data_IF_252718608699
#
_entry.id   IF_252718608699
#
_cell.length_a   1.000
_cell.length_b   1.000
_cell.length_c   1.000
_cell.angle_alpha   90.00
_cell.angle_beta   90.00
_cell.angle_gamma   90.00
#
_symmetry.space_group_name_H-M   'P 1'
#
loop_
_entity.id
_entity.type
_entity.pdbx_description
1 polymer ?
#
# COMPACT_ATOMS: atom_id res chain seq x y z
N UNK A 1 -20.09 -85.61 -18.20
CA UNK A 1 -20.33 -84.15 -19.00
C UNK A 1 -19.91 -83.07 -17.82
N UNK A 2 -19.29 -81.71 -18.68
CA UNK A 2 -18.05 -81.00 -18.18
C UNK A 2 -19.02 -79.67 -17.58
N UNK A 3 -19.18 -79.38 -16.44
CA UNK A 3 -19.70 -78.48 -15.79
C UNK A 3 -18.62 -77.11 -15.90
N UNK A 4 -18.51 -76.40 -16.71
CA UNK A 4 -17.46 -75.09 -16.29
C UNK A 4 -17.95 -73.96 -15.26
N UNK A 5 -17.23 -73.81 -13.89
CA UNK A 5 -17.75 -72.76 -13.24
C UNK A 5 -16.60 -71.86 -13.55
N UNK A 6 -17.57 -70.38 -13.78
CA UNK A 6 -16.74 -69.15 -13.60
C UNK A 6 -16.75 -69.12 -12.76
N UNK A 7 -15.12 -68.46 -12.31
CA UNK A 7 -14.88 -67.66 -11.61
C UNK A 7 -14.47 -65.95 -12.18
N UNK A 8 -15.22 -65.17 -10.97
CA UNK A 8 -15.30 -63.83 -10.66
C UNK A 8 -14.23 -63.07 -10.70
N UNK A 9 -13.38 -62.13 -11.10
CA UNK A 9 -12.32 -61.66 -10.52
C UNK A 9 -12.88 -60.43 -9.20
N UNK A 10 -12.44 -60.58 -7.95
CA UNK A 10 -12.52 -59.54 -7.22
C UNK A 10 -11.68 -58.38 -7.94
N UNK A 11 -12.95 -57.09 -7.39
CA UNK A 11 -12.29 -55.97 -7.92
C UNK A 11 -11.45 -55.02 -6.72
N UNK A 12 -10.14 -54.59 -6.92
CA UNK A 12 -9.64 -54.33 -5.42
C UNK A 12 -9.80 -52.65 -5.85
N UNK A 13 -10.63 -52.05 -4.91
CA UNK A 13 -10.92 -50.44 -4.69
C UNK A 13 -9.57 -50.27 -4.33
N UNK A 14 -8.83 -49.63 -5.15
CA UNK A 14 -7.53 -48.62 -5.22
C UNK A 14 -7.64 -47.20 -4.46
N UNK A 15 -7.73 -46.95 -2.89
CA UNK A 15 -8.57 -45.67 -2.48
C UNK A 15 -6.88 -45.03 -2.85
N UNK A 16 -6.63 -43.98 -3.54
CA UNK A 16 -5.98 -42.83 -3.80
C UNK A 16 -6.01 -42.00 -2.94
N UNK A 17 -5.65 -41.71 -1.54
CA UNK A 17 -5.79 -40.85 -0.81
C UNK A 17 -4.76 -39.79 -1.54
N UNK A 18 -5.67 -38.53 -2.44
CA UNK A 18 -4.34 -37.28 -2.32
C UNK A 18 -3.58 -36.90 -1.17
N UNK A 19 -2.91 -36.86 -0.85
CA UNK A 19 -1.98 -36.10 -0.22
C UNK A 19 -1.99 -35.14 -0.78
N UNK A 20 -3.44 -34.19 0.15
CA UNK A 20 -3.28 -32.43 0.01
C UNK A 20 -1.65 -32.05 0.66
N UNK A 21 -1.04 -31.46 -0.67
CA UNK A 21 0.31 -30.47 -0.32
C UNK A 21 0.01 -30.06 0.21
N UNK A 22 0.53 -29.98 2.20
CA UNK A 22 0.29 -28.54 3.21
C UNK A 22 1.22 -28.17 2.73
N UNK A 23 0.51 -26.67 2.24
CA UNK A 23 2.08 -25.63 2.09
C UNK A 23 2.42 -25.28 2.98
N UNK A 24 3.84 -25.19 3.59
CA UNK A 24 4.24 -24.56 4.40
C UNK A 24 3.97 -23.26 5.12
N UNK A 25 3.42 -23.40 6.26
CA UNK A 25 3.32 -22.40 6.95
C UNK A 25 4.68 -21.27 7.30
N UNK A 26 4.41 -20.45 5.89
CA UNK A 26 5.73 -19.51 6.11
C UNK A 26 5.29 -18.90 7.73
N UNK A 27 6.59 -19.57 8.34
CA UNK A 27 7.26 -18.66 9.87
C UNK A 27 7.43 -17.73 8.88
N UNK A 28 7.37 -16.28 8.10
CA UNK A 28 8.07 -15.28 7.44
C UNK A 28 8.89 -14.58 8.80
N UNK A 29 9.86 -14.52 9.05
CA UNK A 29 10.66 -13.29 9.88
C UNK A 29 9.22 -12.42 10.16
N UNK A 30 9.47 -11.24 10.73
CA UNK A 30 8.62 -10.62 11.30
C UNK A 30 9.38 -9.47 11.62
N UNK A 31 8.91 -8.43 10.22
CA UNK A 31 9.82 -6.92 10.35
C UNK A 31 9.18 -6.02 10.62
N UNK A 32 9.70 -5.44 12.07
CA UNK A 32 8.21 -4.46 13.04
C UNK A 32 9.12 -3.21 12.27
N UNK A 33 8.41 -2.38 12.14
CA UNK A 33 8.50 -0.73 11.71
C UNK A 33 7.44 0.10 12.16
N UNK A 34 7.50 1.34 12.14
CA UNK A 34 6.31 2.49 12.23
C UNK A 34 6.40 3.45 11.13
N UNK A 35 5.56 4.42 11.59
CA UNK A 35 5.47 5.93 11.19
C UNK A 35 5.30 6.78 12.05
N UNK A 36 5.68 8.16 11.51
CA UNK A 36 5.34 9.63 12.59
C UNK A 36 4.81 10.39 11.95
N UNK A 37 3.99 11.09 11.47
CA UNK A 37 3.69 12.27 10.34
C UNK A 37 4.47 13.26 10.30
N UNK A 38 5.25 13.93 11.26
CA UNK A 38 6.22 14.55 10.75
C UNK A 38 8.02 13.96 11.35
N UNK A 39 8.64 13.96 11.03
CA UNK A 39 10.06 14.23 10.99
C UNK A 39 10.45 14.16 12.13
N UNK A 40 10.66 13.40 13.37
CA UNK A 40 11.20 13.35 14.07
C UNK A 40 12.73 13.92 14.79
N UNK A 41 13.48 14.22 13.82
CA UNK A 41 15.03 14.23 13.79
C UNK A 41 15.81 13.73 13.69
N UNK A 42 16.88 13.06 13.14
CA UNK A 42 17.96 12.68 12.98
C UNK A 42 18.45 11.90 14.23
N UNK A 43 18.87 12.41 15.27
CA UNK A 43 18.84 12.15 16.73
C UNK A 43 18.14 10.99 17.27
N UNK A 44 16.57 11.60 17.25
CA UNK A 44 15.51 10.16 17.56
C UNK A 44 15.61 8.86 16.69
N UNK A 45 15.74 9.32 15.41
CA UNK A 45 15.66 8.30 14.27
C UNK A 45 16.73 7.08 14.64
N UNK A 46 17.85 7.78 15.35
CA UNK A 46 19.47 7.27 15.46
C UNK A 46 18.58 6.75 16.95
N UNK A 47 18.24 6.72 17.56
CA UNK A 47 18.14 6.34 19.06
C UNK A 47 17.21 4.71 19.06
N UNK A 48 16.47 5.32 17.59
CA UNK A 48 15.38 4.19 18.05
C UNK A 48 15.97 3.27 16.93
N UNK A 49 17.12 3.25 15.89
CA UNK A 49 17.14 2.17 15.57
C UNK A 49 18.47 1.72 15.81
N UNK A 50 19.19 2.06 17.03
CA UNK A 50 20.08 1.24 18.39
C UNK A 50 19.31 1.07 19.32
N UNK A 51 18.34 1.57 19.53
CA UNK A 51 17.96 0.88 20.66
C UNK A 51 15.79 0.19 20.59
N UNK A 52 15.66 0.32 19.78
CA UNK A 52 14.54 -0.40 19.35
C UNK A 52 14.07 -1.12 18.37
N UNK A 53 13.04 -2.13 18.30
CA UNK A 53 13.40 -3.25 17.51
C UNK A 53 12.77 -3.09 16.07
N UNK A 54 12.92 -2.32 15.77
CA UNK A 54 12.41 -1.64 14.52
C UNK A 54 13.07 -1.61 13.48
N UNK A 55 12.57 -2.03 11.87
CA UNK A 55 13.84 -2.32 10.89
C UNK A 55 13.65 -1.39 9.91
N UNK A 56 12.44 -0.98 9.91
CA UNK A 56 11.80 0.14 8.33
C UNK A 56 11.11 1.40 9.68
N UNK A 57 10.78 2.23 8.59
CA UNK A 57 10.59 3.75 8.90
C UNK A 57 9.45 3.78 7.55
N UNK A 58 8.19 4.76 8.07
CA UNK A 58 7.28 5.41 6.68
C UNK A 58 8.05 6.23 6.72
N UNK A 59 8.09 6.96 5.40
CA UNK A 59 8.55 8.34 4.74
C UNK A 59 7.32 8.78 3.93
N UNK A 60 6.68 9.91 4.42
CA UNK A 60 5.78 10.53 3.95
C UNK A 60 6.12 11.38 2.75
N UNK A 61 5.72 11.92 1.57
CA UNK A 61 6.24 12.34 0.61
C UNK A 61 5.10 13.53 0.75
N UNK A 62 5.01 14.81 0.85
CA UNK A 62 4.16 15.87 0.89
C UNK A 62 3.14 15.57 -0.35
N UNK A 63 1.71 15.59 0.40
CA UNK A 63 0.50 15.17 -0.36
C UNK A 63 -0.61 15.65 -0.04
N UNK A 64 -1.83 15.88 -0.40
CA UNK A 64 -3.05 16.64 -0.89
C UNK A 64 -3.45 16.76 0.73
N UNK A 65 -3.64 15.73 1.35
CA UNK A 65 -4.16 15.53 2.72
C UNK A 65 -2.72 15.25 3.89
N UNK A 66 -1.71 15.52 3.49
CA UNK A 66 -0.49 15.34 4.34
C UNK A 66 0.87 16.20 3.77
N UNK A 67 0.61 18.05 3.88
CA UNK A 67 1.10 18.91 3.26
C UNK A 67 2.78 18.83 3.69
N UNK A 68 3.12 18.35 4.85
CA UNK A 68 4.07 18.30 6.06
C UNK A 68 5.18 17.81 4.95
N UNK A 69 6.48 18.77 4.81
CA UNK A 69 7.58 18.47 3.75
C UNK A 69 8.57 18.27 4.41
N UNK A 70 8.71 18.20 5.63
CA UNK A 70 9.41 17.57 7.08
C UNK A 70 11.13 16.31 6.85
N UNK A 71 10.31 15.30 5.99
CA UNK A 71 10.82 13.95 5.42
C UNK A 71 11.38 14.43 4.51
N UNK A 72 11.51 15.27 3.44
CA UNK A 72 12.01 15.53 2.30
C UNK A 72 13.18 15.85 2.34
N UNK A 73 13.95 15.39 1.44
CA UNK A 73 15.80 15.32 1.74
C UNK A 73 16.24 14.46 2.74
N UNK A 74 15.33 14.00 3.39
CA UNK A 74 15.34 12.50 4.63
C UNK A 74 16.57 11.33 4.18
N UNK A 75 15.89 10.66 3.03
CA UNK A 75 16.03 9.57 2.34
C UNK A 75 17.31 8.81 2.55
N UNK A 76 18.79 9.40 1.88
CA UNK A 76 19.73 9.49 2.32
C UNK A 76 20.03 9.32 3.66
N UNK A 77 19.81 9.96 4.18
CA UNK A 77 20.49 9.74 5.54
C UNK A 77 19.54 8.38 6.69
N UNK A 78 18.29 8.47 6.04
CA UNK A 78 18.00 7.18 6.56
C UNK A 78 18.80 6.04 6.32
N UNK A 79 18.95 5.89 4.90
CA UNK A 79 19.77 4.97 4.73
C UNK A 79 21.28 4.70 4.60
N UNK A 80 21.95 5.41 5.25
CA UNK A 80 23.47 5.43 5.99
C UNK A 80 22.89 5.20 7.41
N UNK A 81 21.38 5.71 8.09
CA UNK A 81 21.42 4.82 9.17
C UNK A 81 20.82 3.35 9.27
N UNK A 82 20.93 2.78 7.87
CA UNK A 82 20.29 1.46 7.92
C UNK A 82 18.52 0.83 7.91
N UNK A 83 18.01 2.36 8.12
CA UNK A 83 16.20 1.69 7.86
C UNK A 83 16.25 1.84 6.62
N UNK A 84 15.34 0.31 6.81
CA UNK A 84 14.44 0.62 5.83
C UNK A 84 12.84 1.30 5.23
N UNK A 85 12.34 1.54 4.37
CA UNK A 85 11.85 2.70 4.25
C UNK A 85 10.26 2.29 3.52
N UNK A 86 9.00 2.47 4.01
CA UNK A 86 7.90 2.30 2.95
C UNK A 86 7.59 3.86 2.72
N UNK A 87 7.56 3.99 1.53
CA UNK A 87 7.17 5.32 1.16
C UNK A 87 5.59 5.79 1.29
N UNK A 88 5.18 6.66 1.88
CA UNK A 88 3.58 6.87 2.14
C UNK A 88 3.47 7.98 1.04
N UNK A 89 2.32 8.41 0.77
CA UNK A 89 1.55 9.22 -0.16
C UNK A 89 -0.04 9.59 0.40
N UNK A 90 -0.18 10.10 1.21
CA UNK A 90 -1.74 10.66 1.89
C UNK A 90 -2.53 11.69 0.63
N UNK A 91 -3.09 10.79 0.25
CA UNK A 91 -3.78 11.23 -1.00
C UNK A 91 -5.21 12.00 -1.13
N UNK A 92 -6.20 12.03 -1.68
CA UNK A 92 -7.72 12.38 -1.30
C UNK A 92 -8.29 11.72 -0.65
N UNK A 93 -8.90 11.98 0.49
CA UNK A 93 -9.78 11.16 1.55
C UNK A 93 -11.21 11.72 1.40
N UNK A 94 -12.07 10.53 1.19
CA UNK A 94 -13.51 10.51 1.80
C UNK A 94 -14.03 11.38 2.78
N UNK A 95 -12.99 12.16 3.67
CA UNK A 95 -13.39 13.02 4.92
C UNK A 95 -12.35 14.21 4.49
N UNK A 96 -12.58 15.19 4.48
CA UNK A 96 -12.20 16.61 4.12
C UNK A 96 -13.39 17.46 3.68
N UNK A 97 -13.97 18.29 4.23
CA UNK A 97 -14.86 19.43 4.00
C UNK A 97 -15.29 19.27 2.33
N UNK A 98 -16.00 20.14 2.28
CA UNK A 98 -16.44 20.36 0.27
C UNK A 98 -15.14 21.18 -0.26
N UNK A 99 -14.60 21.48 -1.10
CA UNK A 99 -13.73 22.21 -1.65
C UNK A 99 -14.21 23.73 -1.53
N UNK A 100 -13.47 24.41 -0.90
CA UNK A 100 -14.05 25.71 -0.73
C UNK A 100 -13.79 26.57 -2.18
N UNK A 101 -15.08 27.15 -2.74
CA UNK A 101 -14.82 28.03 -3.73
C UNK A 101 -13.62 28.94 -3.44
N UNK A 102 -13.04 28.96 -4.54
CA UNK A 102 -12.00 30.02 -4.53
C UNK A 102 -12.29 31.17 -3.91
N UNK A 103 -11.61 31.55 -2.55
CA UNK A 103 -11.90 33.08 -2.51
C UNK A 103 -10.72 33.47 -2.60
N UNK A 104 -10.51 34.63 -3.48
CA UNK A 104 -9.41 35.52 -3.62
C UNK A 104 -9.00 36.10 -2.01
N UNK A 105 -7.59 35.45 -2.18
CA UNK A 105 -6.60 35.45 -0.95
C UNK A 105 -6.93 34.06 0.44
N UNK A 106 -7.57 33.35 0.31
CA UNK A 106 -8.16 32.06 0.69
C UNK A 106 -7.57 30.94 -0.45
N UNK A 107 -6.25 30.40 0.48
CA UNK A 107 -6.13 28.60 0.03
C UNK A 107 -7.29 28.00 -0.38
N UNK A 108 -7.39 27.61 -1.31
CA UNK A 108 -8.27 26.08 -1.76
C UNK A 108 -7.47 25.08 -0.72
N UNK A 109 -8.58 24.60 -0.11
CA UNK A 109 -8.12 23.26 0.76
C UNK A 109 -7.58 22.18 -0.57
N UNK A 110 -6.69 22.17 -0.40
CA UNK A 110 -5.74 20.53 -1.51
C UNK A 110 -6.72 19.49 -0.93
N UNK A 111 -6.36 19.08 0.25
CA UNK A 111 -7.32 17.96 0.78
C UNK A 111 -9.16 18.01 1.23
N UNK A 112 -9.51 17.20 0.02
CA UNK A 112 -11.09 17.36 -0.09
C UNK A 112 -11.64 16.36 -0.76
N UNK A 113 -12.91 15.53 -0.24
CA UNK A 113 -13.28 14.72 -0.96
C UNK A 113 -14.37 15.18 -1.99
N UNK A 114 -14.26 16.36 -2.16
CA UNK A 114 -14.58 17.19 -3.86
C UNK A 114 -13.71 16.80 -4.92
N UNK A 115 -12.67 16.29 -4.26
CA UNK A 115 -11.31 16.18 -5.36
C UNK A 115 -11.25 14.42 -5.69
N UNK A 116 -12.25 13.83 -5.30
CA UNK A 116 -12.37 12.29 -5.49
C UNK A 116 -12.53 12.11 -7.03
N UNK A 117 -11.69 11.98 -7.51
CA UNK A 117 -12.39 11.37 -9.12
C UNK A 117 -10.85 10.27 -10.01
N UNK A 118 -11.37 9.82 -10.88
CA UNK A 118 -10.57 9.40 -11.69
C UNK A 118 -9.34 9.95 -12.26
N UNK A 119 -9.54 11.01 -12.69
CA UNK A 119 -8.64 11.79 -13.09
C UNK A 119 -7.49 12.69 -12.07
N UNK A 120 -7.99 12.50 -10.57
CA UNK A 120 -7.39 13.03 -9.74
C UNK A 120 -6.71 12.51 -9.36
N UNK A 121 -6.83 10.77 -9.19
CA UNK A 121 -6.13 9.80 -8.51
C UNK A 121 -5.15 9.15 -9.72
N UNK A 122 -5.10 9.73 -11.12
CA UNK A 122 -3.71 9.71 -12.03
C UNK A 122 -3.12 11.13 -11.92
N UNK A 123 -3.74 11.63 -11.59
CA UNK A 123 -2.67 12.96 -11.25
C UNK A 123 -2.00 12.96 -10.18
N UNK A 124 -2.69 12.02 -8.98
CA UNK A 124 -1.60 11.92 -7.60
C UNK A 124 -0.83 11.06 -7.84
N UNK A 125 -0.99 9.93 -8.56
CA UNK A 125 -0.07 8.60 -9.05
C UNK A 125 1.40 9.71 -9.71
N UNK A 126 0.66 10.62 -10.58
CA UNK A 126 2.00 11.08 -11.05
C UNK A 126 2.86 11.72 -10.23
N UNK A 127 2.18 12.59 -9.37
CA UNK A 127 2.50 13.30 -8.12
C UNK A 127 3.56 12.73 -7.34
N UNK A 128 3.16 11.48 -6.79
CA UNK A 128 4.04 10.74 -6.18
C UNK A 128 5.20 9.83 -6.83
N UNK A 129 5.03 9.63 -8.02
CA UNK A 129 5.72 9.10 -8.71
C UNK A 129 7.23 10.36 -8.69
N UNK A 130 6.86 11.14 -9.10
CA UNK A 130 7.47 12.21 -9.24
C UNK A 130 8.20 12.93 -8.34
N UNK A 131 7.69 12.58 -7.17
CA UNK A 131 8.68 13.20 -6.18
C UNK A 131 9.27 12.13 -5.17
N UNK A 132 8.81 10.67 -5.58
CA UNK A 132 9.56 9.73 -4.89
C UNK A 132 10.81 9.30 -5.87
N UNK A 133 10.72 9.92 -7.22
CA UNK A 133 12.14 9.90 -7.95
C UNK A 133 12.66 11.01 -7.50
N UNK A 134 12.23 12.36 -7.70
CA UNK A 134 12.95 13.26 -6.81
C UNK A 134 13.76 13.05 -5.08
N UNK A 135 13.24 12.30 -4.73
CA UNK A 135 14.00 11.71 -3.57
C UNK A 135 15.10 10.90 -3.62
N UNK A 136 15.09 10.70 -4.76
CA UNK A 136 16.43 9.28 -5.82
C UNK A 136 16.08 8.01 -5.09
N UNK A 137 14.43 7.72 -4.80
CA UNK A 137 13.70 6.17 -4.69
C UNK A 137 14.19 5.15 -6.26
N UNK A 138 14.66 4.02 -5.85
CA UNK A 138 15.33 3.00 -6.64
C UNK A 138 13.89 2.69 -7.14
N UNK A 139 13.83 2.32 -8.99
CA UNK A 139 12.80 1.42 -9.34
C UNK A 139 12.58 0.46 -8.57
N UNK A 140 11.37 0.10 -8.64
CA UNK A 140 10.33 -1.20 -7.85
C UNK A 140 10.50 -1.15 -6.99
N UNK A 141 10.20 0.37 -5.83
CA UNK A 141 9.85 0.63 -4.83
C UNK A 141 8.45 0.47 -4.80
N UNK A 142 7.61 -0.08 -3.78
CA UNK A 142 6.50 0.18 -3.10
C UNK A 142 6.04 1.88 -3.09
N UNK A 143 5.47 2.32 -3.65
CA UNK A 143 4.37 3.48 -2.86
C UNK A 143 3.30 3.37 -2.97
N UNK A 144 2.64 3.59 -0.82
CA UNK A 144 1.65 3.07 -0.59
C UNK A 144 0.78 4.30 -0.71
N UNK A 145 -0.59 4.79 -1.48
CA UNK A 145 -1.31 5.36 -1.34
C UNK A 145 -2.26 4.67 0.41
N UNK A 146 -2.28 6.25 0.72
CA UNK A 146 -3.20 5.92 2.43
C UNK A 146 -4.21 6.35 2.21
N UNK A 147 -4.98 5.57 2.21
CA UNK A 147 -6.77 5.53 2.09
C UNK A 147 -7.37 5.52 3.57
N UNK A 148 -7.62 6.47 4.25
CA UNK A 148 -7.78 6.49 5.92
C UNK A 148 -9.20 6.11 6.08
N UNK A 149 -9.45 5.71 7.11
CA UNK A 149 -10.90 4.77 7.41
C UNK A 149 -12.45 5.32 7.17
N UNK A 150 -13.08 5.21 6.47
CA UNK A 150 -14.38 5.79 6.16
C UNK A 150 -15.22 4.57 6.69
N UNK A 151 -16.88 4.91 7.13
CA UNK A 151 -17.72 3.97 7.46
C UNK A 151 -18.32 3.30 5.98
N UNK A 152 -18.31 3.80 4.84
CA UNK A 152 -18.72 3.31 3.92
C UNK A 152 -17.72 3.75 2.58
N UNK A 153 -17.14 3.37 1.38
CA UNK A 153 -16.29 3.42 0.63
C UNK A 153 -17.56 4.77 -0.55
N UNK A 154 -17.00 5.54 -0.88
CA UNK A 154 -17.84 6.14 -1.82
C UNK A 154 -17.03 5.52 -3.15
N UNK A 155 -17.71 5.58 -4.33
CA UNK A 155 -17.85 4.94 -5.40
C UNK A 155 -16.74 5.96 -6.15
N UNK A 156 -16.86 7.42 -5.34
CA UNK A 156 -15.43 8.49 -6.24
C UNK A 156 -14.32 8.03 -5.98
N UNK A 157 -14.14 7.47 -4.14
CA UNK A 157 -13.07 7.11 -3.71
C UNK A 157 -12.24 5.89 -4.30
N UNK A 158 -13.79 4.88 -4.93
CA UNK A 158 -12.81 3.40 -5.75
C UNK A 158 -12.25 3.78 -6.56
N UNK A 159 -13.23 5.14 -7.53
CA UNK A 159 -12.81 5.29 -8.90
C UNK A 159 -11.17 6.14 -8.66
N UNK A 160 -11.19 6.88 -7.75
CA UNK A 160 -10.07 7.50 -7.80
C UNK A 160 -8.72 6.57 -7.12
N UNK A 161 -8.95 5.58 -6.15
CA UNK A 161 -7.88 4.57 -6.05
C UNK A 161 -7.59 3.64 -6.99
N UNK A 162 -8.56 3.01 -7.97
CA UNK A 162 -8.38 2.28 -9.06
C UNK A 162 -7.89 2.86 -10.31
N UNK A 163 -7.81 4.33 -10.45
CA UNK A 163 -7.26 4.97 -11.57
C UNK A 163 -5.54 5.70 -10.90
N UNK A 164 -5.19 5.87 -9.08
CA UNK A 164 -3.95 5.64 -8.87
C UNK A 164 -3.38 4.06 -9.47
N UNK A 165 -4.13 3.31 -8.74
CA UNK A 165 -3.07 1.90 -9.59
C UNK A 165 -2.76 1.53 -10.47
N UNK A 166 -3.99 2.12 -11.42
CA UNK A 166 -3.56 1.71 -13.27
C UNK A 166 -2.39 2.76 -13.98
N UNK A 167 -2.51 4.11 -13.11
CA UNK A 167 -1.51 5.08 -13.45
C UNK A 167 -0.30 4.57 -12.70
N UNK A 168 0.29 4.05 -11.95
CA UNK A 168 1.40 3.42 -11.36
C UNK A 168 1.88 1.89 -11.75
N UNK A 169 0.85 1.41 -12.30
CA UNK A 169 1.59 0.06 -13.13
C UNK A 169 1.85 0.21 -14.42
N UNK A 170 1.18 1.32 -15.46
CA UNK A 170 1.50 2.08 -16.61
C UNK A 170 2.33 2.86 -16.66
N UNK A 171 3.22 3.10 -15.87
CA UNK A 171 4.43 4.37 -15.50
C UNK A 171 5.42 3.49 -14.88
N UNK A 172 5.21 2.15 -14.42
CA UNK A 172 6.09 0.95 -14.55
C UNK A 172 7.59 1.22 -13.10
N UNK A 173 7.29 2.32 -13.13
CA UNK A 173 8.82 3.18 -12.39
C UNK A 173 8.56 2.26 -10.92
N UNK A 174 7.72 2.67 -10.37
CA UNK A 174 7.22 2.26 -8.87
C UNK A 174 5.92 1.17 -8.80
N UNK A 175 6.20 0.58 -8.25
CA UNK A 175 4.70 -0.66 -7.82
C UNK A 175 3.70 0.00 -6.67
N UNK A 176 2.70 0.08 -7.03
CA UNK A 176 1.67 0.60 -6.13
C UNK A 176 1.29 -0.15 -4.97
N UNK A 177 1.50 -0.18 -3.81
CA UNK A 177 0.83 -0.22 -2.53
C UNK A 177 -0.15 0.52 -2.09
N UNK A 178 -0.75 -0.03 -0.98
CA UNK A 178 -2.10 0.26 -0.24
C UNK A 178 -2.05 0.22 1.26
N UNK A 179 -2.29 1.31 1.87
CA UNK A 179 -2.45 1.47 3.18
C UNK A 179 -4.02 1.69 3.77
N UNK A 180 -4.33 0.70 3.97
CA UNK A 180 -5.83 1.07 4.06
C UNK A 180 -6.80 0.13 5.31
N UNK A 181 -7.82 0.50 5.67
CA UNK A 181 -8.51 -0.36 6.99
C UNK A 181 -8.62 -1.04 6.82
N UNK A 182 -8.76 -2.46 6.91
CA UNK A 182 -9.07 -3.59 6.98
C UNK A 182 -10.79 -3.60 6.36
N UNK A 183 -11.72 -3.08 7.39
CA UNK A 183 -12.92 -3.20 6.77
C UNK A 183 -13.25 -2.47 5.25
N UNK A 184 -12.48 -1.58 5.01
CA UNK A 184 -13.09 -0.98 3.60
C UNK A 184 -11.66 -1.98 2.58
N UNK A 185 -10.62 -2.79 2.91
CA UNK A 185 -9.81 -3.04 2.06
C UNK A 185 -10.46 -3.83 1.13
N UNK A 186 -11.67 -4.63 1.49
CA UNK A 186 -11.72 -5.81 0.51
C UNK A 186 -12.66 -5.05 -1.22
N UNK A 187 -13.49 -3.37 -0.60
CA UNK A 187 -13.69 -2.85 -1.70
C UNK A 187 -12.64 -1.99 -2.73
N UNK A 188 -11.21 -2.69 -2.15
CA UNK A 188 -10.55 -2.08 -2.89
C UNK A 188 -10.16 -2.48 -3.90
N UNK A 189 -10.04 -4.03 -3.54
CA UNK A 189 -9.39 -4.94 -4.51
C UNK A 189 -9.94 -5.72 -5.28
N UNK A 190 -11.58 -5.33 -5.47
CA UNK A 190 -12.07 -5.79 -6.56
C UNK A 190 -12.34 -4.47 -7.73
#
# INVERSE_FOLDING_TARGET
MRTNLLRAPLASLLLVVSAGTMLPTRSGAVHPGFDVGRYPGDPVLRTWKENAPYEWVGYYLPAPCHRDASWSGKRENLEKLGWGVAVLYVGQQAFGGSASKATPGKPVSQCSSAHLSAERGRADAQDAIRKAKAEGFVPGSVVFIDIQPTRRMPAELVAYYRAWTVEMLRDGYYLPGTYADRDNSADLYT
#
